data_IF_232045848391
#
_entry.id   IF_232045848391
#
_cell.length_a   1.000
_cell.length_b   1.000
_cell.length_c   1.000
_cell.angle_alpha   90.00
_cell.angle_beta   90.00
_cell.angle_gamma   90.00
#
_symmetry.space_group_name_H-M   'P 1'
#
loop_
_entity.id
_entity.type
_entity.pdbx_description
1 polymer ?
#
# COMPACT_ATOMS: atom_id res chain seq x y z
N UNK A 1 -21.02 13.32 -12.27
CA UNK A 1 -21.93 14.01 -12.93
C UNK A 1 -21.02 14.67 -14.32
N UNK A 2 -19.72 15.23 -13.70
CA UNK A 2 -19.04 15.60 -14.98
C UNK A 2 -18.99 14.54 -16.20
N UNK A 3 -17.98 13.51 -15.51
CA UNK A 3 -18.09 12.41 -15.81
C UNK A 3 -18.64 11.75 -17.42
N UNK A 4 -19.99 11.49 -16.27
CA UNK A 4 -20.85 10.56 -17.10
C UNK A 4 -21.49 11.34 -18.30
N UNK A 5 -21.81 12.96 -18.12
CA UNK A 5 -21.80 13.97 -19.14
C UNK A 5 -20.81 13.57 -20.15
N UNK A 6 -19.02 13.97 -20.05
CA UNK A 6 -18.77 13.61 -21.08
C UNK A 6 -18.56 12.77 -21.65
N UNK A 7 -18.71 11.29 -20.91
CA UNK A 7 -18.44 10.16 -21.76
C UNK A 7 -20.04 9.87 -22.50
N UNK A 8 -20.83 10.34 -22.21
CA UNK A 8 -22.55 10.43 -23.18
C UNK A 8 -22.01 11.53 -24.48
N UNK A 9 -21.48 12.51 -24.10
CA UNK A 9 -21.37 13.64 -25.21
C UNK A 9 -20.03 12.93 -26.13
N UNK A 10 -18.96 11.89 -25.57
CA UNK A 10 -18.22 11.32 -26.63
C UNK A 10 -18.85 10.14 -27.29
N UNK A 11 -19.98 9.36 -26.43
CA UNK A 11 -20.85 8.31 -27.75
C UNK A 11 -21.76 8.91 -28.49
N UNK A 12 -22.06 10.34 -28.34
CA UNK A 12 -23.04 10.65 -28.92
C UNK A 12 -22.42 11.62 -30.09
N UNK A 13 -21.50 11.87 -30.28
CA UNK A 13 -20.72 12.74 -31.23
C UNK A 13 -19.42 11.50 -31.76
N UNK A 14 -19.32 10.61 -31.62
CA UNK A 14 -17.77 10.10 -31.71
C UNK A 14 -18.02 8.14 -31.61
N UNK A 15 -19.50 8.12 -31.41
CA UNK A 15 -19.78 7.11 -31.31
C UNK A 15 -18.99 5.67 -30.60
N UNK A 16 -18.15 6.53 -29.64
CA UNK A 16 -17.29 5.60 -28.40
C UNK A 16 -17.79 4.90 -27.35
N UNK A 17 -17.78 3.89 -27.51
CA UNK A 17 -18.23 3.30 -26.08
C UNK A 17 -17.34 3.36 -24.65
N UNK A 18 -17.35 4.20 -23.77
CA UNK A 18 -16.10 4.25 -22.77
C UNK A 18 -16.35 3.44 -21.15
N UNK A 19 -15.95 2.55 -20.62
CA UNK A 19 -16.54 1.98 -19.46
C UNK A 19 -15.60 2.99 -18.42
N UNK A 20 -16.39 3.17 -17.41
CA UNK A 20 -15.56 3.78 -16.15
C UNK A 20 -15.56 2.91 -15.34
N UNK A 21 -14.20 2.69 -15.19
CA UNK A 21 -13.42 1.67 -13.54
C UNK A 21 -13.24 2.54 -12.20
N UNK A 22 -13.72 1.70 -11.49
CA UNK A 22 -13.54 2.55 -9.95
C UNK A 22 -12.17 2.96 -9.76
N UNK A 23 -11.92 4.02 -9.41
CA UNK A 23 -10.43 4.20 -9.20
C UNK A 23 -9.57 3.18 -8.23
N UNK A 24 -8.16 2.75 -8.08
CA UNK A 24 -7.61 2.11 -8.04
C UNK A 24 -7.21 3.18 -6.06
N UNK A 25 -7.30 2.32 -5.36
CA UNK A 25 -6.79 2.93 -4.45
C UNK A 25 -5.84 2.43 -4.23
N UNK A 26 -4.52 3.63 -3.95
CA UNK A 26 -2.94 3.36 -3.37
C UNK A 26 -2.79 2.84 -1.93
N UNK A 27 -3.20 1.21 -1.87
CA UNK A 27 -2.69 0.63 -0.29
C UNK A 27 -1.67 0.38 -0.55
N UNK A 28 -0.74 0.25 0.86
CA UNK A 28 0.48 -0.15 0.95
C UNK A 28 0.46 -1.47 1.87
N UNK A 29 1.84 -2.11 1.98
CA UNK A 29 1.80 -3.18 2.40
C UNK A 29 2.93 -2.53 3.73
N UNK A 30 3.06 -3.26 5.00
CA UNK A 30 3.97 -3.23 6.18
C UNK A 30 3.82 -4.04 6.87
N UNK A 31 4.51 -4.20 8.41
CA UNK A 31 4.79 -5.18 8.75
C UNK A 31 4.16 -4.59 10.36
N UNK A 32 3.79 -5.93 11.17
CA UNK A 32 3.66 -5.58 12.76
C UNK A 32 4.72 -6.02 13.35
N UNK A 33 5.52 -7.01 13.23
CA UNK A 33 6.51 -7.83 14.40
C UNK A 33 7.68 -7.36 13.51
N UNK A 34 8.82 -8.12 14.09
CA UNK A 34 9.98 -8.54 13.61
C UNK A 34 10.06 -9.99 13.31
N UNK A 35 11.21 -9.87 11.48
CA UNK A 35 10.76 -11.31 11.50
C UNK A 35 12.37 -11.33 10.41
N UNK A 36 12.70 -12.55 10.73
CA UNK A 36 13.85 -12.75 9.80
C UNK A 36 14.25 -14.21 8.88
N UNK A 37 14.42 -14.29 7.96
CA UNK A 37 14.84 -15.31 7.53
C UNK A 37 15.89 -15.91 6.57
N UNK A 38 16.66 -17.21 6.15
CA UNK A 38 17.69 -17.54 5.63
C UNK A 38 17.31 -18.08 4.28
N UNK A 39 17.79 -17.07 3.35
CA UNK A 39 17.64 -18.17 1.52
C UNK A 39 18.62 -18.18 0.92
N UNK A 40 18.78 -18.83 0.81
CA UNK A 40 20.03 -20.24 -0.40
C UNK A 40 19.38 -20.23 -1.82
N UNK A 41 19.64 -19.23 -2.93
CA UNK A 41 19.93 -19.43 -4.10
C UNK A 41 20.73 -20.20 -4.74
N UNK A 42 20.41 -21.11 -5.40
CA UNK A 42 21.03 -22.40 -6.02
C UNK A 42 20.50 -22.73 -7.35
N UNK A 43 21.14 -22.68 -8.42
CA UNK A 43 20.90 -22.75 -9.87
C UNK A 43 21.88 -23.73 -10.36
N UNK A 44 22.10 -25.09 -10.58
CA UNK A 44 22.72 -25.73 -11.74
C UNK A 44 21.79 -25.86 -12.83
N UNK A 45 22.26 -25.06 -14.33
CA UNK A 45 21.74 -25.68 -15.00
C UNK A 45 22.85 -25.54 -16.53
N UNK A 46 23.35 -26.76 -16.40
CA UNK A 46 24.09 -26.53 -17.95
C UNK A 46 25.35 -25.57 -18.49
N UNK A 47 25.78 -24.71 -17.61
CA UNK A 47 26.86 -24.28 -17.54
C UNK A 47 27.05 -23.27 -16.55
N UNK A 48 27.51 -21.95 -16.23
CA UNK A 48 28.09 -21.49 -15.16
C UNK A 48 26.89 -21.58 -14.04
N UNK A 49 27.45 -22.07 -12.69
CA UNK A 49 26.21 -22.23 -11.67
C UNK A 49 26.12 -20.39 -10.83
N UNK A 50 24.53 -20.91 -10.42
CA UNK A 50 24.99 -19.51 -9.75
C UNK A 50 24.38 -20.24 -7.56
N UNK A 51 24.85 -19.26 -7.09
CA UNK A 51 24.94 -19.32 -5.69
C UNK A 51 25.29 -18.12 -4.94
N UNK A 52 24.22 -18.27 -4.08
CA UNK A 52 24.68 -16.89 -3.07
C UNK A 52 22.87 -17.26 -1.73
N UNK A 53 23.97 -16.97 -0.56
CA UNK A 53 23.00 -17.53 0.27
C UNK A 53 23.20 -15.86 1.12
N UNK A 54 21.81 -15.64 1.58
CA UNK A 54 21.30 -14.48 2.25
C UNK A 54 20.37 -14.42 3.78
N UNK A 55 21.12 -13.67 4.64
CA UNK A 55 20.34 -13.84 5.72
C UNK A 55 19.99 -12.66 6.39
N UNK A 56 18.89 -12.47 6.50
CA UNK A 56 17.89 -11.25 6.34
C UNK A 56 16.85 -10.83 7.72
N UNK A 57 17.08 -10.06 8.30
CA UNK A 57 15.98 -9.75 9.29
C UNK A 57 15.46 -8.28 9.30
N UNK A 58 14.37 -8.12 10.17
CA UNK A 58 13.67 -7.06 9.36
C UNK A 58 13.01 -6.47 10.51
N UNK A 59 12.53 -5.56 10.99
CA UNK A 59 11.82 -4.76 12.19
C UNK A 59 11.09 -3.31 11.41
N UNK A 60 9.83 -3.23 11.92
CA UNK A 60 8.79 -2.00 11.30
C UNK A 60 9.71 -0.60 12.14
N UNK A 61 9.49 0.57 11.07
CA UNK A 61 9.87 1.84 11.85
C UNK A 61 9.00 2.77 11.81
N UNK A 62 8.87 3.95 12.04
CA UNK A 62 7.77 5.14 11.89
C UNK A 62 7.36 5.14 10.96
N UNK A 63 5.97 5.79 10.35
CA UNK A 63 5.15 5.90 9.75
C UNK A 63 5.87 6.84 8.70
N UNK A 64 5.66 6.77 7.44
CA UNK A 64 6.36 7.49 6.13
C UNK A 64 7.87 7.74 6.00
N UNK A 65 8.69 6.82 6.82
CA UNK A 65 9.79 6.37 6.25
C UNK A 65 10.23 5.75 5.60
N UNK A 66 9.51 4.90 4.71
CA UNK A 66 9.49 4.17 3.90
C UNK A 66 10.47 2.92 3.79
N UNK A 67 11.52 2.45 3.13
CA UNK A 67 12.07 1.26 3.26
C UNK A 67 13.73 1.83 3.47
N UNK A 68 13.73 1.15 4.87
CA UNK A 68 15.42 1.48 5.14
C UNK A 68 16.25 0.49 5.22
N UNK A 69 17.26 0.26 4.31
CA UNK A 69 18.11 -0.75 3.99
C UNK A 69 19.74 -0.81 4.97
N UNK A 70 19.92 -1.87 5.48
CA UNK A 70 21.05 -1.81 6.45
C UNK A 70 22.15 -2.89 6.14
N UNK A 71 23.38 -3.22 6.47
CA UNK A 71 23.97 -4.23 6.72
C UNK A 71 24.49 -3.91 7.66
N UNK A 72 24.76 -5.21 8.41
CA UNK A 72 25.86 -5.54 9.66
C UNK A 72 26.55 -7.07 9.48
N UNK A 73 27.11 -6.85 8.22
CA UNK A 73 28.01 -7.97 8.15
C UNK A 73 29.04 -8.44 8.70
N UNK A 74 29.51 -9.62 9.20
CA UNK A 74 30.96 -9.54 10.32
C UNK A 74 31.70 -10.78 9.30
N UNK A 75 33.05 -10.58 9.28
CA UNK A 75 33.60 -11.27 8.33
C UNK A 75 33.78 -10.99 6.79
N UNK A 76 34.13 -12.20 6.42
CA UNK A 76 34.30 -12.56 5.14
C UNK A 76 33.67 -13.33 4.49
N UNK A 77 32.39 -14.02 5.26
CA UNK A 77 31.69 -15.08 4.44
C UNK A 77 30.69 -14.38 3.62
N UNK A 78 30.57 -13.07 3.09
CA UNK A 78 30.34 -12.82 1.87
C UNK A 78 31.12 -11.16 1.62
N UNK A 79 31.09 -11.08 0.40
CA UNK A 79 32.02 -9.86 -0.27
C UNK A 79 31.02 -8.98 -0.07
N UNK A 80 31.37 -7.70 0.25
CA UNK A 80 30.77 -6.73 0.70
C UNK A 80 30.16 -5.62 -0.58
N UNK A 81 30.55 -6.37 -1.83
CA UNK A 81 30.47 -5.90 -3.84
C UNK A 81 29.18 -6.71 -4.08
N UNK A 82 28.51 -7.46 -2.76
CA UNK A 82 27.22 -7.94 -2.72
C UNK A 82 26.30 -7.14 -2.40
N UNK A 83 26.79 -6.31 -1.36
CA UNK A 83 25.35 -5.51 -0.40
C UNK A 83 24.58 -5.08 -2.06
N UNK A 84 25.19 -4.13 -2.22
CA UNK A 84 24.03 -3.17 -3.60
C UNK A 84 23.27 -4.64 -4.26
N UNK A 85 23.80 -5.79 -4.56
CA UNK A 85 23.36 -6.50 -5.01
C UNK A 85 21.73 -6.99 -4.59
N UNK A 86 22.29 -7.15 -3.41
CA UNK A 86 21.34 -7.79 -2.15
C UNK A 86 19.75 -6.96 -2.16
N UNK A 87 20.32 -4.98 -2.12
CA UNK A 87 19.52 -3.99 -1.56
C UNK A 87 18.51 -3.90 -3.09
N UNK A 88 19.08 -4.21 -4.48
CA UNK A 88 18.25 -3.83 -5.47
C UNK A 88 17.56 -5.22 -5.82
N UNK A 89 17.56 -6.21 -4.88
CA UNK A 89 16.40 -7.55 -4.94
C UNK A 89 15.80 -7.14 -4.09
N UNK A 90 15.91 -6.18 -2.50
CA UNK A 90 15.05 -5.83 -1.93
C UNK A 90 13.90 -5.10 -2.63
N UNK A 91 14.58 -3.72 -2.98
CA UNK A 91 13.84 -3.47 -3.75
C UNK A 91 13.04 -2.85 -4.48
N UNK A 92 13.22 -3.77 -5.56
CA UNK A 92 12.26 -5.22 -6.15
C UNK A 92 11.36 -5.29 -6.10
N UNK A 93 11.51 -6.15 -4.65
CA UNK A 93 10.36 -6.92 -4.37
C UNK A 93 9.42 -6.00 -3.65
N UNK A 94 9.70 -4.81 -2.78
CA UNK A 94 8.93 -4.01 -1.95
C UNK A 94 8.22 -2.85 -3.24
N UNK A 95 8.57 -2.98 -4.63
CA UNK A 95 7.81 -2.03 -5.49
C UNK A 95 6.73 -2.92 -5.97
N UNK A 96 6.80 -3.87 -6.25
CA UNK A 96 6.31 -5.62 -6.60
C UNK A 96 4.69 -5.89 -5.50
N UNK A 97 5.24 -5.63 -4.21
CA UNK A 97 4.48 -6.14 -3.07
C UNK A 97 4.20 -7.38 -3.07
N UNK A 98 3.68 -8.21 -1.75
CA UNK A 98 4.22 -9.41 -1.28
C UNK A 98 3.16 -9.99 -0.92
N UNK A 99 1.87 -9.71 -0.62
CA UNK A 99 0.86 -10.31 0.18
C UNK A 99 -0.64 -9.47 -0.92
N UNK A 100 -0.45 -8.51 -1.41
CA UNK A 100 -1.51 -7.88 -2.38
C UNK A 100 -0.84 -6.86 -3.14
N UNK A 101 0.00 -7.53 -3.87
CA UNK A 101 1.07 -6.46 -5.12
C UNK A 101 1.00 -4.88 -4.60
N UNK A 102 0.93 -4.45 -3.32
CA UNK A 102 0.81 -2.81 -3.15
C UNK A 102 2.52 -2.69 -2.18
N UNK A 103 2.49 -1.56 -2.93
CA UNK A 103 4.00 -1.01 -2.39
C UNK A 103 4.27 -1.26 -1.03
N UNK A 104 5.51 -1.72 -0.45
CA UNK A 104 5.92 -2.07 1.12
C UNK A 104 6.69 -1.16 1.22
N UNK A 105 6.61 -0.42 2.98
CA UNK A 105 6.87 0.56 3.28
C UNK A 105 7.02 0.83 4.84
N UNK A 106 7.99 1.27 5.35
CA UNK A 106 7.88 1.41 7.24
C UNK A 106 8.66 0.63 7.85
N UNK A 107 9.25 -0.24 7.42
CA UNK A 107 10.26 -1.10 7.60
C UNK A 107 12.35 -0.82 7.59
N UNK A 108 12.96 -1.35 8.41
CA UNK A 108 14.35 -1.66 8.14
C UNK A 108 14.39 -2.70 7.94
N UNK A 109 15.54 -2.59 7.04
CA UNK A 109 16.28 -4.17 6.64
C UNK A 109 17.52 -4.92 6.86
N UNK A 110 17.77 -5.64 7.61
CA UNK A 110 19.34 -5.57 7.69
C UNK A 110 19.94 -7.20 7.10
N UNK A 111 20.91 -6.92 6.51
CA UNK A 111 21.31 -7.99 5.81
C UNK A 111 22.46 -8.26 7.19
N UNK A 112 22.50 -9.10 7.85
CA UNK A 112 23.77 -9.32 8.84
C UNK A 112 24.33 -10.93 8.59
N UNK A 113 24.06 -11.61 7.80
CA UNK A 113 25.23 -12.47 7.12
C UNK A 113 24.86 -13.67 6.08
N UNK A 114 25.53 -14.24 5.55
CA UNK A 114 25.26 -15.12 4.54
C UNK A 114 26.41 -16.20 3.79
N UNK A 115 26.25 -16.51 3.13
CA UNK A 115 27.37 -17.55 2.13
C UNK A 115 28.02 -17.27 0.72
N UNK A 116 28.89 -16.88 -0.04
CA UNK A 116 29.38 -16.72 -1.57
C UNK A 116 30.32 -18.46 -1.56
N UNK A 117 29.75 -18.85 -2.80
CA UNK A 117 30.78 -19.61 -3.96
C UNK A 117 32.03 -18.51 -4.53
N UNK A 118 32.91 -19.29 -4.59
CA UNK A 118 33.71 -18.37 -5.28
C UNK A 118 33.87 -17.86 -6.82
N UNK A 119 33.84 -19.45 -7.08
CA UNK A 119 33.17 -18.81 -8.55
C UNK A 119 32.20 -18.97 -8.82
N UNK A 120 31.33 -19.28 -8.52
CA UNK A 120 29.29 -19.40 -8.14
C UNK A 120 28.41 -18.06 -8.10
N UNK A 121 29.41 -17.29 -7.38
CA UNK A 121 28.47 -15.93 -6.47
C UNK A 121 28.50 -15.19 -7.66
N UNK A 122 27.62 -14.44 -8.21
CA UNK A 122 27.27 -13.60 -9.19
C UNK A 122 26.12 -12.44 -8.34
N UNK A 123 25.87 -10.98 -9.34
CA UNK A 123 24.70 -10.55 -8.83
C UNK A 123 23.13 -10.77 -8.81
N UNK A 124 23.43 -11.03 -10.22
CA UNK A 124 22.07 -11.97 -10.15
C UNK A 124 21.73 -12.98 -9.12
N UNK A 125 22.70 -13.77 -8.73
CA UNK A 125 21.63 -14.92 -7.79
C UNK A 125 21.81 -13.98 -6.06
N UNK A 126 22.75 -13.16 -5.63
CA UNK A 126 22.36 -12.51 -4.66
C UNK A 126 21.06 -11.42 -4.75
N UNK A 127 20.94 -10.63 -6.00
CA UNK A 127 19.76 -9.85 -6.34
C UNK A 127 18.51 -11.00 -5.99
N UNK A 128 18.42 -11.91 -6.27
CA UNK A 128 17.17 -12.98 -6.34
C UNK A 128 17.78 -14.18 -5.04
N UNK A 129 18.27 -14.23 -4.26
CA UNK A 129 19.06 -14.47 -2.69
C UNK A 129 18.25 -13.42 -1.75
N UNK A 130 18.46 -12.74 -2.04
CA UNK A 130 17.71 -10.79 -1.39
C UNK A 130 16.44 -11.31 -1.44
N UNK A 131 16.09 -10.63 -2.79
CA UNK A 131 14.44 -11.05 -2.94
C UNK A 131 13.37 -12.02 -2.03
N UNK A 132 14.07 -13.39 -2.30
CA UNK A 132 13.49 -14.33 -1.44
C UNK A 132 13.25 -13.97 0.24
N UNK A 133 14.67 -14.33 0.30
CA UNK A 133 15.34 -13.64 2.03
C UNK A 133 13.93 -12.77 2.28
N UNK A 134 14.27 -11.45 1.92
CA UNK A 134 13.17 -10.49 2.08
C UNK A 134 11.27 -10.36 1.88
N UNK A 135 10.89 -11.73 1.31
CA UNK A 135 10.07 -12.41 1.29
C UNK A 135 9.44 -13.26 2.13
N UNK A 136 10.35 -14.01 2.60
CA UNK A 136 10.10 -14.64 3.93
C UNK A 136 10.06 -14.21 5.43
N UNK A 137 11.56 -13.02 5.41
CA UNK A 137 11.44 -12.54 6.79
C UNK A 137 9.83 -11.71 6.72
N UNK A 138 9.39 -11.07 5.70
CA UNK A 138 8.19 -10.11 5.53
C UNK A 138 7.25 -11.11 5.87
N UNK A 139 6.66 -12.25 5.26
CA UNK A 139 5.89 -13.24 5.87
C UNK A 139 5.58 -13.76 7.17
N UNK A 140 7.23 -13.69 7.59
CA UNK A 140 7.24 -14.07 9.14
C UNK A 140 6.80 -13.00 10.34
N UNK A 141 7.02 -11.73 9.85
CA UNK A 141 6.83 -10.90 10.55
C UNK A 141 5.27 -9.62 10.86
N UNK A 142 4.71 -10.95 10.35
CA UNK A 142 3.09 -10.30 10.99
C UNK A 142 2.74 -9.14 9.96
N UNK A 143 2.70 -9.19 8.73
CA UNK A 143 2.31 -8.13 7.68
C UNK A 143 0.81 -7.93 7.47
N UNK A 144 0.93 -6.90 7.01
CA UNK A 144 -0.39 -5.99 7.43
C UNK A 144 -0.85 -4.74 6.00
N UNK A 145 -2.28 -4.75 5.75
CA UNK A 145 -1.91 -3.57 4.92
C UNK A 145 -2.14 -2.43 5.54
N UNK A 146 -2.09 -1.02 4.80
CA UNK A 146 -2.22 0.24 5.18
C UNK A 146 -3.16 0.72 4.09
N UNK A 147 -4.59 1.21 4.38
CA UNK A 147 -5.41 1.98 3.80
C UNK A 147 -4.95 3.66 3.82
N UNK A 148 -4.90 4.30 2.98
CA UNK A 148 -4.77 5.93 3.09
C UNK A 148 -6.19 6.64 3.45
N UNK A 149 -6.03 7.86 4.55
CA UNK A 149 -6.96 8.01 5.18
C UNK A 149 -6.93 9.87 4.52
N UNK A 150 -8.30 9.93 4.16
CA UNK A 150 -8.46 11.28 4.23
C UNK A 150 -9.12 12.35 5.04
N UNK A 151 -8.38 13.49 5.07
CA UNK A 151 -9.70 14.56 6.00
C UNK A 151 -10.29 15.43 4.96
N UNK A 152 -11.33 14.97 5.40
CA UNK A 152 -12.78 15.83 4.82
C UNK A 152 -13.62 16.88 5.51
N UNK A 153 -13.65 17.74 4.62
CA UNK A 153 -14.50 18.82 5.25
C UNK A 153 -15.78 18.71 4.82
N UNK A 154 -16.87 18.76 4.98
CA UNK A 154 -18.37 18.52 4.64
C UNK A 154 -19.07 19.38 5.34
N UNK A 155 -19.28 20.64 4.48
CA UNK A 155 -20.41 21.76 4.92
C UNK A 155 -21.82 21.63 4.10
N UNK A 156 -23.01 21.51 5.00
CA UNK A 156 -24.26 21.36 5.09
C UNK A 156 -24.85 22.01 5.73
N UNK A 157 -26.27 22.59 5.82
CA UNK A 157 -27.24 23.06 6.16
C UNK A 157 -27.41 22.24 7.60
N UNK A 158 -27.80 23.10 9.12
CA UNK A 158 -27.76 22.47 9.86
C UNK A 158 -29.08 21.39 10.48
N UNK A 159 -30.01 21.37 9.35
CA UNK A 159 -30.83 20.26 9.25
C UNK A 159 -30.86 19.09 9.00
N UNK A 160 -29.75 18.72 8.34
CA UNK A 160 -29.21 17.93 7.71
C UNK A 160 -27.48 17.22 8.09
N UNK A 161 -27.44 17.97 9.36
CA UNK A 161 -26.36 17.66 10.20
C UNK A 161 -26.24 16.41 10.71
N UNK A 162 -27.20 15.80 11.29
CA UNK A 162 -27.45 14.49 11.40
C UNK A 162 -26.91 13.37 10.76
N UNK A 163 -27.90 13.52 9.70
CA UNK A 163 -27.66 12.50 8.35
C UNK A 163 -26.78 12.28 8.15
N UNK A 164 -25.40 13.36 8.36
CA UNK A 164 -24.43 13.23 7.54
C UNK A 164 -23.58 12.84 8.29
N UNK A 165 -23.64 13.24 9.80
CA UNK A 165 -22.63 12.48 11.14
C UNK A 165 -22.62 10.97 11.05
N UNK A 166 -23.86 10.34 10.92
CA UNK A 166 -24.23 9.23 10.84
C UNK A 166 -23.95 8.27 9.53
N UNK A 167 -24.00 9.04 8.21
CA UNK A 167 -23.20 8.75 7.20
C UNK A 167 -22.06 8.49 7.20
N UNK A 168 -20.76 9.51 7.91
CA UNK A 168 -19.50 9.43 8.60
C UNK A 168 -19.26 8.03 8.92
N UNK A 169 -20.11 7.95 10.15
CA UNK A 169 -19.91 6.92 10.99
C UNK A 169 -20.33 5.67 10.12
N UNK A 170 -21.06 5.15 9.56
CA UNK A 170 -21.70 4.61 8.68
C UNK A 170 -20.08 4.00 8.10
N UNK A 171 -19.22 5.40 7.36
CA UNK A 171 -18.23 4.82 6.65
C UNK A 171 -16.61 4.88 7.03
N UNK A 172 -17.18 4.10 8.38
CA UNK A 172 -15.59 3.88 9.42
C UNK A 172 -15.11 5.40 9.80
N UNK A 173 -15.93 6.98 9.29
CA UNK A 173 -15.45 8.00 9.81
C UNK A 173 -15.07 8.59 10.79
N UNK A 174 -14.35 8.63 11.38
CA UNK A 174 -14.07 9.46 12.48
C UNK A 174 -13.96 10.72 12.86
N UNK A 175 -15.34 11.57 13.23
CA UNK A 175 -15.21 12.94 13.36
C UNK A 175 -14.16 13.93 14.20
N UNK A 176 -13.32 14.77 13.92
CA UNK A 176 -12.58 15.37 14.00
C UNK A 176 -13.31 17.06 15.34
N UNK A 177 -14.31 17.35 14.49
CA UNK A 177 -14.77 18.65 15.19
C UNK A 177 -15.82 18.96 13.77
N UNK A 178 -16.60 20.52 14.74
CA UNK A 178 -17.78 20.51 13.63
C UNK A 178 -17.12 22.25 14.03
N UNK A 179 -17.82 23.24 13.07
CA UNK A 179 -17.40 24.41 12.89
C UNK A 179 -18.93 24.92 12.56
N UNK A 180 -19.39 26.12 12.80
CA UNK A 180 -20.80 26.87 12.30
C UNK A 180 -20.07 28.46 10.94
N UNK A 181 -20.52 27.77 10.02
CA UNK A 181 -20.53 29.04 8.55
C UNK A 181 -21.50 29.36 8.51
N UNK A 182 -22.16 30.63 8.72
CA UNK A 182 -23.57 31.35 7.84
C UNK A 182 -24.57 30.39 7.83
N UNK A 183 -24.82 29.87 8.68
CA UNK A 183 -26.25 29.20 9.07
C UNK A 183 -26.16 27.45 8.37
N UNK A 184 -24.66 27.42 7.68
CA UNK A 184 -23.88 25.76 7.41
C UNK A 184 -23.35 25.18 8.73
N UNK A 185 -22.96 24.15 8.55
CA UNK A 185 -22.39 23.22 9.39
C UNK A 185 -21.18 23.05 8.40
N UNK A 186 -19.99 22.95 9.46
CA UNK A 186 -19.14 22.45 8.93
C UNK A 186 -18.54 21.25 10.02
N UNK A 187 -18.39 20.18 8.82
CA UNK A 187 -18.05 19.06 9.96
C UNK A 187 -16.84 18.16 8.86
N UNK A 188 -15.66 18.30 10.27
CA UNK A 188 -14.50 17.85 9.97
C UNK A 188 -14.16 16.80 10.30
N UNK A 189 -13.64 15.82 9.55
CA UNK A 189 -13.48 14.06 9.73
C UNK A 189 -12.72 13.56 8.95
N UNK A 190 -11.86 12.36 9.50
CA UNK A 190 -10.95 11.32 8.25
C UNK A 190 -11.64 10.08 8.44
N UNK A 191 -11.93 9.78 7.45
CA UNK A 191 -12.55 8.47 6.38
C UNK A 191 -11.48 8.15 5.52
N UNK A 192 -11.58 6.41 5.41
CA UNK A 192 -11.08 5.74 4.46
C UNK A 192 -11.13 6.22 3.55
N UNK A 193 -10.13 6.43 2.15
CA UNK A 193 -10.37 6.72 0.67
C UNK A 193 -11.31 5.84 0.22
N UNK A 194 -11.12 4.44 0.66
CA UNK A 194 -12.06 3.43 0.05
C UNK A 194 -13.92 3.83 0.13
N UNK A 195 -14.56 4.46 1.15
CA UNK A 195 -15.84 4.64 1.48
C UNK A 195 -16.15 6.11 0.75
N UNK A 196 -15.32 7.20 0.22
CA UNK A 196 -15.48 8.16 -0.30
C UNK A 196 -16.14 8.09 -1.76
N UNK A 197 -16.07 6.87 -2.48
CA UNK A 197 -16.25 6.65 -3.88
C UNK A 197 -17.88 7.34 -4.03
N UNK A 198 -17.79 7.97 -4.86
CA UNK A 198 -18.98 9.08 -5.46
C UNK A 198 -19.49 9.64 -4.29
N UNK A 199 -19.15 10.35 -3.23
CA UNK A 199 -19.69 10.73 -1.73
C UNK A 199 -20.04 12.09 -2.16
N UNK A 200 -19.30 12.57 -3.04
CA UNK A 200 -20.16 14.39 -3.84
C UNK A 200 -21.82 13.62 -3.96
N UNK A 201 -22.33 12.86 -4.53
CA UNK A 201 -23.31 12.02 -4.77
C UNK A 201 -24.36 11.96 -3.67
N UNK A 202 -23.65 11.31 -2.66
CA UNK A 202 -24.39 10.73 -1.36
C UNK A 202 -24.65 12.18 -0.76
N UNK A 203 -23.48 12.94 -0.59
CA UNK A 203 -24.13 13.97 0.25
C UNK A 203 -24.84 15.03 -0.10
N UNK A 204 -24.51 15.28 -1.83
CA UNK A 204 -26.43 15.94 -2.51
C UNK A 204 -27.27 15.20 -2.41
N UNK A 205 -27.55 13.97 -2.27
CA UNK A 205 -28.59 12.88 -2.34
C UNK A 205 -29.56 13.56 -0.66
N UNK A 206 -28.65 13.19 0.85
CA UNK A 206 -28.77 13.60 1.74
C UNK A 206 -28.88 15.14 1.69
N UNK A 207 -28.96 15.81 1.40
CA UNK A 207 -29.02 17.48 1.76
C UNK A 207 -29.77 17.99 0.17
N UNK A 208 -30.51 17.16 -0.35
CA UNK A 208 -30.94 18.30 -1.87
C UNK A 208 -30.71 18.88 -2.37
N UNK A 209 -29.13 18.76 -2.81
CA UNK A 209 -28.23 19.50 -3.69
C UNK A 209 -27.62 20.59 -2.86
N UNK A 210 -27.59 20.55 -1.63
CA UNK A 210 -27.01 21.81 -0.50
C UNK A 210 -25.45 21.22 0.13
N UNK A 211 -25.45 20.46 -0.41
CA UNK A 211 -23.99 20.35 0.50
C UNK A 211 -23.32 19.61 -0.03
N UNK A 212 -21.65 20.28 0.60
CA UNK A 212 -20.48 20.35 -0.82
C UNK A 212 -19.20 19.42 0.48
N UNK A 213 -18.39 19.14 -0.45
CA UNK A 213 -17.22 18.70 0.25
C UNK A 213 -15.97 18.63 0.17
N UNK A 214 -14.91 18.56 0.30
CA UNK A 214 -13.61 18.77 0.01
C UNK A 214 -12.64 17.54 1.01
N UNK A 215 -11.89 16.99 0.08
CA UNK A 215 -10.96 15.74 0.27
C UNK A 215 -9.65 16.26 0.27
N UNK A 216 -8.88 15.92 1.60
CA UNK A 216 -7.59 16.16 1.28
C UNK A 216 -6.88 14.68 2.04
N UNK A 217 -5.57 13.95 1.02
CA UNK A 217 -4.76 13.28 2.22
C UNK A 217 -4.21 13.45 3.29
N UNK A 218 -4.53 12.37 4.28
CA UNK A 218 -3.92 13.11 5.50
C UNK A 218 -2.63 12.19 6.15
N UNK A 219 -2.78 10.70 5.90
CA UNK A 219 -2.18 9.78 6.76
C UNK A 219 -2.05 8.60 5.90
N UNK A 220 -1.71 7.26 6.27
CA UNK A 220 -1.72 5.90 6.44
C UNK A 220 -2.20 5.41 7.43
N UNK A 221 -2.93 4.43 7.67
CA UNK A 221 -3.44 3.53 8.80
C UNK A 221 -3.38 2.45 8.44
N UNK A 222 -3.39 1.28 9.60
CA UNK A 222 -3.40 0.01 9.38
C UNK A 222 -5.23 -0.40 9.18
N UNK A 223 -5.00 -0.73 7.96
CA UNK A 223 -6.15 -1.58 7.49
C UNK A 223 -7.17 -2.78 8.71
N UNK A 224 -8.23 -2.62 8.87
CA UNK A 224 -8.99 -3.97 9.85
C UNK A 224 -8.95 -5.13 9.20
N UNK A 225 -8.81 -6.15 9.70
CA UNK A 225 -8.68 -7.54 9.37
C UNK A 225 -9.12 -7.88 8.40
N UNK A 226 -10.72 -7.86 8.89
CA UNK A 226 -11.75 -7.92 7.93
C UNK A 226 -11.77 -7.24 6.42
N UNK A 227 -11.25 -6.40 6.25
CA UNK A 227 -11.28 -5.66 5.15
C UNK A 227 -10.05 -5.99 4.06
N UNK A 228 -8.74 -6.09 4.82
CA UNK A 228 -7.51 -6.65 4.35
C UNK A 228 -7.63 -7.77 3.56
N UNK A 229 -8.73 -9.04 4.12
CA UNK A 229 -8.99 -10.11 3.97
C UNK A 229 -9.23 -10.35 2.67
N UNK A 230 -10.40 -9.59 2.16
CA UNK A 230 -11.29 -9.25 1.48
C UNK A 230 -10.33 -8.54 -0.13
N UNK A 231 -9.35 -7.44 0.35
CA UNK A 231 -8.40 -7.01 -0.57
C UNK A 231 -7.69 -7.40 -1.20
N UNK A 232 -6.73 -8.85 -0.24
CA UNK A 232 -5.90 -9.86 -0.39
C UNK A 232 -6.59 -10.85 -1.24
N UNK A 233 -7.80 -11.07 -1.12
CA UNK A 233 -8.58 -11.97 -2.20
C UNK A 233 -8.90 -11.34 -3.56
N UNK A 234 -8.79 -10.51 -3.45
CA UNK A 234 -9.51 -9.57 -4.91
C UNK A 234 -8.34 -9.63 -6.08
N UNK A 235 -7.08 -8.97 -4.94
CA UNK A 235 -5.72 -8.79 -5.33
C UNK A 235 -4.72 -10.33 -6.26
N UNK A 236 -5.47 -10.99 -5.23
CA UNK A 236 -4.66 -12.24 -5.94
C UNK A 236 -5.41 -12.56 -7.23
N UNK A 237 -6.70 -13.06 -7.21
CA UNK A 237 -7.38 -13.16 -8.25
C UNK A 237 -7.02 -12.15 -9.47
N UNK A 238 -7.22 -10.98 -9.18
CA UNK A 238 -6.48 -10.24 -10.54
C UNK A 238 -4.93 -10.33 -11.27
N UNK A 239 -3.95 -10.75 -9.92
CA UNK A 239 -3.10 -11.39 -10.55
C UNK A 239 -2.72 -12.85 -11.54
N UNK A 240 -4.11 -13.35 -11.32
CA UNK A 240 -4.01 -14.96 -11.82
C UNK A 240 -4.39 -14.49 -13.20
N UNK A 241 -5.30 -13.73 -13.64
CA UNK A 241 -5.97 -13.15 -15.09
C UNK A 241 -4.97 -12.57 -15.88
#
# INVERSE_FOLDING_TARGET
>A
MHLQVSTERLKRKFNLEIELAKPKIPFRETINGKGGAKYRHKKQSGGAGQFAEVWMRIEPIERGKGVEFTHSLVGQNVDRVFVPSVEKGVNAICSEGIIAGCKVVDLKVDFYDGKMHPVDSKDVAFQMAGKMAFRESFLAAQPCLLEPIMNIEVKVPEDHMGDIMGDISGKRGKILGMDSDGGFQVIKAQVPQAELYNYATTIRSLTGGRGLHSEEFSHYEKMPKEFESKIVAEKTKENEE
#
